data_IF_504463942728
#
_entry.id   IF_504463942728
#
_cell.length_a   1.000
_cell.length_b   1.000
_cell.length_c   1.000
_cell.angle_alpha   90.00
_cell.angle_beta   90.00
_cell.angle_gamma   90.00
#
_symmetry.space_group_name_H-M   'P 1'
#
loop_
_entity.id
_entity.type
_entity.pdbx_description
1 polymer ?
#
# COMPACT_ATOMS: atom_id res chain seq x y z
N UNK A 1 18.51 -2.18 -1.07
CA UNK A 1 17.20 -2.88 -1.66
C UNK A 1 16.94 -4.09 -0.23
N UNK A 2 15.61 -4.13 0.21
CA UNK A 2 14.84 -5.40 0.59
C UNK A 2 15.11 -6.47 0.14
N UNK A 3 15.74 -6.86 0.66
CA UNK A 3 15.73 -9.00 -0.18
C UNK A 3 14.69 -9.33 0.05
N UNK A 4 14.74 -11.01 -0.24
CA UNK A 4 13.68 -11.14 -0.16
C UNK A 4 12.64 -12.04 1.39
N UNK A 5 13.48 -12.20 2.05
CA UNK A 5 13.13 -12.01 3.30
C UNK A 5 12.87 -10.68 4.25
N UNK A 6 13.39 -9.54 3.72
CA UNK A 6 13.06 -8.71 4.72
C UNK A 6 11.59 -8.28 3.49
N UNK A 7 11.50 -8.65 2.62
CA UNK A 7 9.72 -7.91 1.91
C UNK A 7 8.79 -9.09 2.75
N UNK A 8 9.18 -10.35 2.81
CA UNK A 8 8.35 -11.57 3.45
C UNK A 8 7.95 -10.91 5.03
N UNK A 9 8.95 -10.53 5.93
CA UNK A 9 8.85 -9.25 6.59
C UNK A 9 7.45 -8.32 6.79
N UNK A 10 7.79 -7.67 5.92
CA UNK A 10 7.00 -6.76 5.74
C UNK A 10 5.60 -7.06 5.17
N UNK A 11 5.16 -8.26 4.09
CA UNK A 11 4.14 -8.97 4.18
C UNK A 11 3.17 -8.95 5.08
N UNK A 12 3.83 -10.20 5.97
CA UNK A 12 3.36 -10.44 7.26
C UNK A 12 3.02 -9.48 7.97
N UNK A 13 4.33 -8.20 8.39
CA UNK A 13 3.20 -7.54 9.25
C UNK A 13 2.09 -6.48 8.85
N UNK A 14 1.82 -6.66 7.36
CA UNK A 14 1.20 -5.39 6.68
C UNK A 14 -0.12 -6.29 6.50
N UNK A 15 -0.66 -8.22 6.57
CA UNK A 15 -2.01 -8.59 6.94
C UNK A 15 -2.67 -8.60 7.86
N UNK A 16 -2.74 -8.20 9.28
CA UNK A 16 -3.31 -8.30 10.17
C UNK A 16 -4.03 -6.72 10.00
N UNK A 17 -3.30 -5.45 9.74
CA UNK A 17 -3.79 -3.82 10.15
C UNK A 17 -4.29 -3.77 8.73
N UNK A 18 -4.24 -5.08 7.47
CA UNK A 18 -5.10 -4.41 6.35
C UNK A 18 -6.50 -5.22 5.94
N UNK A 19 -6.05 -6.83 6.30
CA UNK A 19 -7.00 -7.21 5.31
C UNK A 19 -8.87 -7.39 6.52
N UNK A 20 -9.58 -7.00 5.61
CA UNK A 20 -10.88 -6.73 6.08
C UNK A 20 -11.08 -5.01 5.85
N UNK A 21 -10.45 -4.09 5.98
CA UNK A 21 -10.22 -2.88 5.67
C UNK A 21 -10.98 -2.44 4.04
N UNK A 22 -11.55 -1.32 4.38
CA UNK A 22 -11.83 -0.37 3.29
C UNK A 22 -10.70 0.36 2.80
N UNK A 23 -10.15 1.21 1.90
CA UNK A 23 -9.94 2.40 1.37
C UNK A 23 -10.98 2.96 1.18
N UNK A 24 -10.81 4.31 2.08
CA UNK A 24 -11.85 5.32 2.40
C UNK A 24 -11.56 6.55 1.36
N UNK A 25 -10.28 6.96 1.31
CA UNK A 25 -9.58 7.93 0.45
C UNK A 25 -8.59 7.89 0.23
N UNK A 26 -7.85 8.04 -0.68
CA UNK A 26 -6.27 8.23 -1.04
C UNK A 26 -6.10 9.45 -1.68
N UNK A 27 -4.96 9.85 -1.01
CA UNK A 27 -3.93 10.63 -1.60
C UNK A 27 -3.15 10.70 -1.58
N UNK A 28 -1.93 11.54 -2.59
CA UNK A 28 -0.48 11.24 -2.78
C UNK A 28 0.28 12.73 -3.46
N UNK A 29 1.35 13.17 -2.40
CA UNK A 29 2.10 13.95 -2.65
C UNK A 29 3.53 14.26 -4.02
N UNK A 30 3.20 12.97 -3.89
CA UNK A 30 4.33 12.24 -5.28
C UNK A 30 4.32 11.70 -6.31
N UNK A 31 3.15 12.28 -6.98
CA UNK A 31 2.49 11.36 -8.52
C UNK A 31 3.53 9.88 -9.14
N UNK A 32 4.55 10.68 -8.92
CA UNK A 32 6.03 9.60 -9.65
C UNK A 32 6.11 8.25 -9.31
N UNK A 33 5.08 8.21 -7.87
CA UNK A 33 5.84 7.11 -7.32
C UNK A 33 4.45 6.17 -7.70
N UNK A 34 3.51 6.65 -8.52
CA UNK A 34 2.37 5.80 -8.68
C UNK A 34 2.75 5.47 -10.69
N UNK A 35 2.67 4.32 -10.74
CA UNK A 35 3.39 3.32 -12.04
C UNK A 35 2.58 3.74 -13.11
N UNK A 36 1.67 3.05 -12.86
CA UNK A 36 0.60 2.69 -13.82
C UNK A 36 -1.00 2.67 -12.56
N UNK A 37 -2.40 2.60 -12.90
CA UNK A 37 -2.62 3.73 -14.23
C UNK A 37 -1.91 5.04 -13.75
N UNK A 38 -2.19 5.96 -14.95
CA UNK A 38 -2.07 8.23 -14.02
C UNK A 38 -2.44 7.58 -12.38
N UNK A 39 -2.21 8.93 -11.87
CA UNK A 39 -2.30 9.03 -10.73
C UNK A 39 -3.83 9.11 -10.35
N UNK A 40 -4.68 9.59 -11.05
CA UNK A 40 -6.29 10.15 -10.31
C UNK A 40 -7.00 9.02 -10.37
N UNK A 41 -6.59 8.00 -12.06
CA UNK A 41 -7.36 6.88 -12.14
C UNK A 41 -7.17 5.51 -11.23
N UNK A 42 -5.77 5.68 -10.85
CA UNK A 42 -5.22 4.86 -9.85
C UNK A 42 -6.06 5.11 -8.77
N UNK A 43 -5.83 6.21 -7.95
CA UNK A 43 -7.18 6.75 -6.87
C UNK A 43 -8.51 6.06 -7.06
N UNK A 44 -9.09 6.76 -8.09
CA UNK A 44 -10.56 6.25 -8.68
C UNK A 44 -10.43 5.16 -8.56
N UNK A 45 -10.10 3.78 -8.95
CA UNK A 45 -10.16 2.73 -8.99
C UNK A 45 -9.78 1.93 -7.48
N UNK A 46 -8.97 2.78 -6.66
CA UNK A 46 -8.65 1.61 -5.35
C UNK A 46 -9.53 2.06 -4.06
N UNK A 47 -10.13 3.70 -4.62
CA UNK A 47 -11.09 3.74 -3.45
C UNK A 47 -12.11 2.96 -3.38
N UNK A 48 -13.03 3.05 -2.35
CA UNK A 48 -13.99 2.11 -2.24
C UNK A 48 -13.70 0.56 -1.62
N UNK A 49 -12.53 0.18 -2.35
CA UNK A 49 -12.08 -1.36 -2.37
C UNK A 49 -11.75 -1.90 -0.78
N UNK A 50 -11.73 -3.33 -0.60
CA UNK A 50 -11.42 -3.62 0.52
C UNK A 50 -10.03 -4.97 0.49
N UNK A 51 -9.68 -4.85 1.03
CA UNK A 51 -7.98 -5.42 1.15
C UNK A 51 -8.37 -6.86 1.12
N UNK A 52 -8.41 -7.54 0.75
CA UNK A 52 -8.60 -9.25 0.71
C UNK A 52 -7.42 -10.36 0.77
N UNK A 53 -6.00 -10.12 0.32
CA UNK A 53 -5.05 -10.69 0.79
C UNK A 53 -3.95 -9.93 0.87
N UNK A 54 -2.83 -9.94 1.38
CA UNK A 54 -1.42 -9.56 0.90
C UNK A 54 -0.59 -10.77 1.04
N UNK A 55 0.52 -10.94 -0.15
CA UNK A 55 0.97 -11.71 -0.75
C UNK A 55 2.58 -11.14 -1.13
N UNK A 56 3.67 -12.04 -1.34
CA UNK A 56 4.35 -11.46 -1.98
C UNK A 56 4.85 -12.49 -2.71
N UNK A 57 5.04 -11.74 -4.15
CA UNK A 57 6.08 -12.40 -5.70
C UNK A 57 7.58 -11.95 -5.49
N UNK A 58 8.74 -12.52 -5.48
CA UNK A 58 9.97 -12.19 -5.27
C UNK A 58 9.82 -10.85 -4.52
N UNK A 59 10.71 -10.03 -4.67
CA UNK A 59 10.60 -8.54 -4.24
C UNK A 59 9.33 -7.67 -4.07
N UNK A 60 8.41 -7.69 -4.80
CA UNK A 60 6.78 -7.31 -4.88
C UNK A 60 6.01 -7.82 -3.55
N UNK A 61 5.30 -6.43 -3.16
CA UNK A 61 4.11 -7.14 -2.68
C UNK A 61 2.87 -6.61 -3.45
N UNK A 62 2.02 -7.63 -2.94
CA UNK A 62 1.04 -7.97 -3.57
C UNK A 62 -0.32 -8.02 -2.93
N UNK A 63 -0.79 -6.75 -2.70
CA UNK A 63 -2.36 -6.53 -2.37
C UNK A 63 -3.66 -6.86 -2.86
N UNK A 64 -4.24 -8.32 -2.48
CA UNK A 64 -5.37 -8.37 -3.26
C UNK A 64 -6.57 -7.22 -2.88
N UNK A 65 -6.89 -6.67 -3.86
CA UNK A 65 -8.52 -5.98 -3.46
C UNK A 65 -9.72 -6.72 -3.89
N UNK A 66 -10.61 -6.55 -3.75
CA UNK A 66 -11.69 -6.63 -4.54
C UNK A 66 -11.77 -6.47 -5.86
N UNK A 67 -11.27 -5.87 -6.57
CA UNK A 67 -11.54 -6.02 -8.03
C UNK A 67 -9.82 -5.77 -8.31
N UNK A 68 -8.90 -5.38 -7.75
CA UNK A 68 -7.77 -4.92 -8.65
C UNK A 68 -6.27 -5.77 -7.41
N UNK A 69 -5.23 -5.92 -8.17
CA UNK A 69 -4.53 -6.06 -7.76
C UNK A 69 -3.17 -4.87 -6.92
N UNK A 70 -2.93 -4.17 -6.48
CA UNK A 70 -2.29 -3.29 -5.87
C UNK A 70 -0.70 -3.62 -5.81
N UNK A 71 -0.04 -3.76 -6.56
CA UNK A 71 1.38 -3.99 -6.60
C UNK A 71 2.37 -2.84 -5.92
N UNK A 72 3.32 -3.51 -4.96
CA UNK A 72 4.36 -2.14 -4.20
C UNK A 72 5.98 -2.95 -4.76
N UNK A 73 6.32 -1.86 -5.00
CA UNK A 73 7.53 -2.62 -5.03
C UNK A 73 8.93 -1.16 -4.15
N UNK A 74 9.69 -1.73 -3.17
CA UNK A 74 10.04 -0.80 -2.54
C UNK A 74 11.47 -0.31 -2.51
N UNK A 75 11.69 -0.58 -3.61
CA UNK A 75 13.23 -0.32 -4.15
C UNK A 75 14.29 -0.22 -3.61
N UNK A 76 15.11 0.64 -3.38
CA UNK A 76 16.15 0.64 -2.10
C UNK A 76 16.23 1.31 -1.08
N UNK A 77 15.04 1.91 -0.51
CA UNK A 77 14.68 2.71 0.76
C UNK A 77 13.39 2.77 0.89
N UNK A 78 12.00 2.22 -0.02
CA UNK A 78 11.37 2.37 0.28
C UNK A 78 10.61 1.60 1.46
N UNK A 79 9.31 2.36 2.26
CA UNK A 79 9.10 1.87 3.02
C UNK A 79 7.35 1.81 3.57
N UNK A 80 7.04 0.94 4.17
CA UNK A 80 5.52 1.23 4.45
C UNK A 80 5.29 1.12 5.81
N UNK A 81 4.13 2.03 6.43
CA UNK A 81 3.65 1.97 7.24
C UNK A 81 2.14 1.93 7.94
N UNK A 82 1.82 1.16 9.06
CA UNK A 82 -0.02 1.32 9.17
C UNK A 82 0.40 1.79 10.53
N UNK A 83 -0.33 3.02 10.55
CA UNK A 83 -0.67 3.61 11.24
C UNK A 83 -2.00 4.65 11.89
N UNK A 84 -2.11 5.56 12.93
CA UNK A 84 -3.26 6.06 13.60
C UNK A 84 -3.39 7.23 12.67
N UNK A 85 -4.91 7.58 12.68
CA UNK A 85 -5.00 8.88 11.71
C UNK A 85 -4.28 10.09 12.30
N UNK A 86 -3.97 9.98 13.23
CA UNK A 86 -3.43 11.59 13.80
C UNK A 86 -2.58 11.26 14.42
N UNK A 87 -1.39 10.39 13.88
CA UNK A 87 0.02 9.98 13.69
C UNK A 87 1.02 10.47 12.86
N UNK A 88 1.49 11.79 12.89
CA UNK A 88 2.71 12.45 12.49
C UNK A 88 3.86 11.63 12.03
N UNK A 89 4.06 10.87 10.75
CA UNK A 89 5.21 10.63 10.66
C UNK A 89 6.07 11.23 9.51
N UNK A 90 7.81 10.93 10.26
CA UNK A 90 8.63 11.47 9.03
C UNK A 90 8.56 10.98 7.37
N UNK A 91 8.07 9.62 7.27
CA UNK A 91 8.23 9.16 6.16
C UNK A 91 6.62 9.60 5.52
N UNK A 92 5.77 10.21 5.85
CA UNK A 92 4.56 10.47 5.32
C UNK A 92 4.50 11.20 4.30
N UNK A 93 5.13 11.12 3.06
CA UNK A 93 5.75 11.71 2.00
C UNK A 93 4.99 11.63 0.64
N UNK A 94 4.32 10.32 0.25
CA UNK A 94 4.78 9.49 -0.88
C UNK A 94 3.12 9.27 -1.51
N UNK A 95 2.61 8.16 -0.95
CA UNK A 95 1.02 7.90 -1.36
C UNK A 95 0.55 7.09 0.14
N UNK A 96 -0.80 8.06 0.03
CA UNK A 96 -1.46 7.44 1.83
C UNK A 96 -2.81 7.18 1.42
N UNK A 97 -3.20 6.06 2.29
CA UNK A 97 -4.72 5.59 2.59
C UNK A 97 -5.29 5.52 3.62
N UNK A 98 -6.38 6.33 3.84
CA UNK A 98 -7.34 6.23 4.78
C UNK A 98 -7.80 4.99 4.97
N UNK A 99 -7.71 4.29 5.94
CA UNK A 99 -8.64 3.08 6.21
C UNK A 99 -9.86 2.96 6.99
N UNK A 100 -10.77 2.32 6.07
CA UNK A 100 -11.86 2.06 7.76
C UNK A 100 -12.24 1.13 7.81
N UNK A 101 -13.12 0.64 8.64
CA UNK A 101 -13.06 -1.06 9.36
C UNK A 101 -14.08 -1.33 8.19
#
# INVERSE_FOLDING_TARGET
MPELPEVETVVRGLREPLIGRTVESLWYDWARAIRSPDPDSFAARIVGQTFRGVERRAKYILCQLDHDLLVVHLKMTGRLYVTDTDAVHEADRWVHFRLGL
#
